data_IF_982543384800
#
_entry.id   IF_982543384800
#
_cell.length_a   1.000
_cell.length_b   1.000
_cell.length_c   1.000
_cell.angle_alpha   90.00
_cell.angle_beta   90.00
_cell.angle_gamma   90.00
#
_symmetry.space_group_name_H-M   'P 1'
#
loop_
_entity.id
_entity.type
_entity.pdbx_description
1 polymer ?
#
# COMPACT_ATOMS: atom_id res chain seq x y z
N UNK A 1 -11.88 -7.31 -5.60
CA UNK A 1 -11.33 -6.78 -4.79
C UNK A 1 -10.98 -5.43 -5.11
N UNK A 2 -11.24 -4.17 -4.30
CA UNK A 2 -10.98 -3.34 -4.47
C UNK A 2 -9.96 -3.09 -5.04
N UNK A 3 -9.76 -2.07 -5.95
CA UNK A 3 -8.94 -1.12 -7.04
C UNK A 3 -8.09 -0.83 -6.09
N UNK A 4 -6.43 -0.60 -5.67
CA UNK A 4 -6.13 0.79 -5.18
C UNK A 4 -6.41 2.12 -4.93
N UNK A 5 -7.12 2.42 -5.92
CA UNK A 5 -7.50 3.58 -5.76
C UNK A 5 -8.70 3.51 -4.49
N UNK A 6 -9.45 2.55 -4.86
CA UNK A 6 -10.78 2.40 -3.92
C UNK A 6 -10.22 2.20 -2.66
N UNK A 7 -8.75 1.33 -2.03
CA UNK A 7 -8.17 1.26 -1.33
C UNK A 7 -8.25 2.58 -0.27
N UNK A 8 -7.39 3.23 -1.47
CA UNK A 8 -7.20 4.82 -1.19
C UNK A 8 -8.23 5.45 -0.09
N UNK A 9 -9.54 5.26 -1.24
CA UNK A 9 -10.52 6.44 -0.86
C UNK A 9 -10.99 5.48 0.55
N UNK A 10 -11.23 4.25 0.75
CA UNK A 10 -11.45 3.61 1.93
C UNK A 10 -10.91 3.62 2.74
N UNK A 11 -10.03 4.15 2.95
CA UNK A 11 -8.92 4.30 4.32
C UNK A 11 -8.84 6.07 4.88
N UNK A 12 -9.48 7.42 3.88
CA UNK A 12 -9.88 8.57 3.94
C UNK A 12 -11.43 8.86 3.98
N UNK A 13 -12.03 8.18 4.66
CA UNK A 13 -13.94 8.28 4.63
C UNK A 13 -14.27 9.42 4.30
N UNK A 14 -13.57 10.27 4.91
CA UNK A 14 -13.90 12.03 3.82
C UNK A 14 -12.91 12.29 2.64
N UNK A 15 -12.95 11.90 1.60
CA UNK A 15 -11.87 12.40 0.77
C UNK A 15 -12.29 13.90 0.40
N UNK A 16 -11.39 14.54 0.41
CA UNK A 16 -11.54 16.40 0.42
C UNK A 16 -12.25 17.09 -0.68
N UNK A 17 -13.59 17.00 -0.53
CA UNK A 17 -14.51 17.51 -1.49
C UNK A 17 -14.11 18.74 -2.11
N UNK A 18 -13.17 19.56 -1.69
CA UNK A 18 -12.71 20.78 -1.94
C UNK A 18 -11.69 20.82 -3.01
N UNK A 19 -10.77 19.70 -2.73
CA UNK A 19 -9.70 19.97 -4.06
C UNK A 19 -10.21 19.40 -5.15
N UNK A 20 -10.30 20.47 -5.78
CA UNK A 20 -10.53 19.70 -7.53
C UNK A 20 -8.99 20.03 -8.12
N UNK A 21 -8.07 19.04 -7.96
CA UNK A 21 -6.93 18.88 -8.57
C UNK A 21 -7.19 18.93 -10.29
N UNK A 22 -6.70 19.96 -10.68
CA UNK A 22 -6.76 20.11 -12.21
C UNK A 22 -6.32 18.41 -12.81
N UNK A 23 -7.42 18.55 -14.01
CA UNK A 23 -7.75 17.18 -14.71
C UNK A 23 -5.87 16.50 -14.91
N UNK A 24 -5.05 17.33 -15.13
CA UNK A 24 -3.88 16.81 -15.51
C UNK A 24 -3.25 15.82 -14.43
N UNK A 25 -3.71 16.68 -13.43
CA UNK A 25 -2.64 15.86 -12.11
C UNK A 25 -3.81 14.66 -11.25
N UNK A 26 -4.89 15.15 -11.97
CA UNK A 26 -5.70 13.74 -11.44
C UNK A 26 -4.89 12.43 -12.49
N UNK A 27 -4.98 13.03 -13.43
CA UNK A 27 -4.68 11.55 -14.62
C UNK A 27 -2.71 11.35 -14.41
N UNK A 28 -2.32 12.64 -13.69
CA UNK A 28 -0.82 11.75 -13.45
C UNK A 28 -0.84 11.06 -12.02
N UNK A 29 -1.68 11.35 -11.56
CA UNK A 29 -1.36 10.32 -10.01
C UNK A 29 -2.49 9.10 -10.06
N UNK A 30 -3.33 9.14 -10.93
CA UNK A 30 -3.75 7.63 -11.28
C UNK A 30 -2.98 6.92 -12.30
N UNK A 31 -1.63 7.12 -13.09
CA UNK A 31 -0.44 6.56 -13.51
C UNK A 31 0.58 5.96 -12.43
N UNK A 32 0.64 6.77 -11.66
CA UNK A 32 1.68 6.86 -10.10
C UNK A 32 0.81 5.47 -9.47
N UNK A 33 -0.51 5.74 -9.14
CA UNK A 33 -1.19 4.68 -8.30
C UNK A 33 -0.89 3.18 -9.39
N UNK A 34 -1.11 3.06 -10.52
CA UNK A 34 -0.93 2.02 -11.37
C UNK A 34 0.66 1.61 -11.32
N UNK A 35 1.51 2.29 -11.17
CA UNK A 35 2.89 1.94 -11.14
C UNK A 35 2.68 1.14 -10.34
N UNK A 36 2.86 2.24 -8.86
CA UNK A 36 2.99 1.70 -7.71
C UNK A 36 2.35 0.00 -7.74
N UNK A 37 0.87 -0.27 -7.90
CA UNK A 37 0.36 -1.44 -8.14
C UNK A 37 0.94 -2.51 -8.76
N UNK A 38 1.76 -2.51 -9.63
CA UNK A 38 2.61 -3.04 -10.28
C UNK A 38 3.74 -3.56 -10.19
N UNK A 39 4.64 -2.62 -9.09
CA UNK A 39 6.40 -2.59 -8.80
C UNK A 39 5.96 -2.49 -7.80
N UNK A 40 4.56 -3.18 -6.64
CA UNK A 40 5.10 -3.33 -5.49
C UNK A 40 6.49 -4.27 -4.17
N UNK A 41 6.73 -5.05 -5.35
CA UNK A 41 7.94 -5.58 -4.99
C UNK A 41 9.08 -5.04 -5.68
N UNK A 42 9.25 -3.61 -6.06
CA UNK A 42 10.64 -3.19 -6.93
C UNK A 42 10.44 -2.05 -5.37
N UNK A 43 11.93 -1.46 -5.59
CA UNK A 43 12.35 -0.30 -5.02
C UNK A 43 11.14 0.88 -5.32
N UNK A 44 10.62 1.18 -4.68
CA UNK A 44 9.85 2.50 -5.27
C UNK A 44 10.07 3.84 -4.44
N UNK A 45 10.73 4.94 -4.95
CA UNK A 45 11.56 6.49 -4.42
C UNK A 45 10.56 7.45 -4.94
N UNK A 46 10.13 8.32 -3.86
CA UNK A 46 9.35 9.58 -4.16
C UNK A 46 10.13 9.79 -5.82
N UNK A 47 11.38 10.16 -6.07
CA UNK A 47 11.76 10.88 -6.91
C UNK A 47 11.11 10.59 -8.10
N UNK A 48 11.42 8.90 -8.24
CA UNK A 48 10.81 8.43 -9.62
C UNK A 48 9.34 8.62 -9.44
N UNK A 49 8.62 8.72 -8.70
CA UNK A 49 6.87 8.68 -8.72
C UNK A 49 6.83 9.82 -9.05
N UNK A 50 7.72 10.81 -8.73
CA UNK A 50 7.35 12.79 -9.08
C UNK A 50 7.70 12.54 -10.30
N UNK A 51 8.80 11.77 -11.19
CA UNK A 51 9.03 12.09 -12.21
C UNK A 51 7.92 11.11 -13.40
N UNK A 52 7.78 10.42 -12.95
CA UNK A 52 6.50 9.84 -13.24
C UNK A 52 5.17 10.40 -13.74
N UNK A 53 5.05 11.59 -12.27
CA UNK A 53 3.78 12.39 -12.42
C UNK A 53 4.31 13.55 -13.56
N UNK A 54 5.68 13.78 -13.45
CA UNK A 54 5.99 15.30 -14.25
C UNK A 54 5.89 16.45 -13.17
N UNK A 55 6.59 15.90 -12.00
CA UNK A 55 6.20 17.28 -10.90
C UNK A 55 7.61 17.04 -9.78
N UNK A 56 7.84 18.00 -9.58
CA UNK A 56 8.84 18.04 -8.07
C UNK A 56 8.48 17.02 -7.42
N UNK A 57 9.32 16.39 -6.79
CA UNK A 57 9.39 15.70 -5.01
C UNK A 57 8.24 16.56 -4.25
N UNK A 58 8.29 17.40 -4.33
CA UNK A 58 7.56 18.24 -2.95
C UNK A 58 5.92 18.38 -3.59
N UNK A 59 6.20 19.13 -4.66
CA UNK A 59 4.75 18.97 -5.59
C UNK A 59 3.67 18.07 -5.63
N UNK A 60 4.96 16.76 -5.92
CA UNK A 60 4.00 15.30 -6.28
C UNK A 60 3.34 14.84 -4.84
N UNK A 61 4.21 14.96 -3.26
CA UNK A 61 3.70 14.64 -2.38
C UNK A 61 2.45 15.54 -2.09
N UNK A 62 2.34 16.59 -2.19
CA UNK A 62 1.60 17.44 -1.68
C UNK A 62 0.08 16.83 -2.33
N UNK A 63 0.27 17.02 -3.81
CA UNK A 63 -0.76 16.51 -4.69
C UNK A 63 -1.45 15.19 -4.32
N UNK A 64 -0.41 14.63 -4.44
CA UNK A 64 -0.84 12.92 -3.63
C UNK A 64 -1.67 12.72 -3.11
N UNK A 65 -0.91 13.37 -1.56
CA UNK A 65 -1.86 13.24 -0.50
C UNK A 65 -3.14 14.49 -0.28
N UNK A 66 -3.25 15.12 -1.39
CA UNK A 66 -4.37 15.90 -1.64
C UNK A 66 -5.52 14.71 -1.85
N UNK A 67 -5.14 14.20 -3.47
CA UNK A 67 -6.18 13.73 -3.92
C UNK A 67 -6.20 11.83 -3.45
N UNK A 68 -5.37 11.40 -2.74
CA UNK A 68 -5.08 9.79 -2.11
C UNK A 68 -6.03 10.17 -0.71
N UNK A 69 -5.46 10.89 0.07
CA UNK A 69 -5.38 10.72 1.35
C UNK A 69 -4.60 10.76 2.33
N UNK A 70 -3.16 9.93 1.74
CA UNK A 70 -2.59 9.88 2.99
C UNK A 70 -0.99 10.06 1.88
N UNK A 71 0.26 10.11 2.74
CA UNK A 71 1.39 10.16 1.74
C UNK A 71 1.70 8.80 0.90
N UNK A 72 2.68 9.23 0.05
CA UNK A 72 2.45 8.41 -1.11
C UNK A 72 3.33 7.12 -0.29
N UNK A 73 4.27 7.20 0.92
CA UNK A 73 5.04 6.28 1.59
C UNK A 73 3.90 5.19 2.27
N UNK A 74 3.20 5.86 3.22
CA UNK A 74 1.89 5.39 3.76
C UNK A 74 1.12 4.68 2.73
N UNK A 75 0.61 4.82 1.80
CA UNK A 75 0.14 4.20 1.07
C UNK A 75 0.55 3.02 0.37
N UNK A 76 1.85 3.07 -0.52
CA UNK A 76 2.76 2.16 -0.45
C UNK A 76 2.79 0.70 0.38
N UNK A 77 3.37 1.59 1.71
CA UNK A 77 3.47 0.78 2.57
C UNK A 77 2.22 -0.50 3.26
N UNK A 78 1.05 0.56 2.92
CA UNK A 78 -0.30 0.06 2.96
C UNK A 78 -0.77 -1.37 2.18
N UNK A 79 -0.50 -0.85 1.18
CA UNK A 79 -0.41 -2.22 -0.39
C UNK A 79 0.05 -3.29 0.05
N UNK A 80 1.72 -2.86 0.19
CA UNK A 80 2.36 -3.93 0.56
C UNK A 80 1.91 -4.77 2.00
N UNK A 81 1.68 -4.55 2.92
CA UNK A 81 0.66 -5.39 3.88
C UNK A 81 -0.20 -5.77 3.74
N UNK A 82 -0.71 -5.81 2.82
CA UNK A 82 -2.41 -6.33 2.47
C UNK A 82 -1.64 -7.10 1.91
N UNK A 83 -0.49 -6.94 0.92
CA UNK A 83 -0.51 -7.74 -0.14
C UNK A 83 0.07 -9.03 0.86
N UNK A 84 1.17 -8.25 1.16
CA UNK A 84 1.94 -9.53 2.12
C UNK A 84 1.39 -10.53 3.31
N UNK A 85 -0.39 -9.80 3.78
CA UNK A 85 -1.22 -11.07 4.51
C UNK A 85 -2.08 -11.48 4.02
N UNK A 86 -2.35 -11.42 2.52
CA UNK A 86 -2.93 -12.37 1.35
C UNK A 86 -1.95 -13.78 1.50
N UNK A 87 -0.87 -13.11 0.98
CA UNK A 87 0.24 -14.31 0.91
C UNK A 87 0.36 -15.19 1.96
N UNK A 88 0.38 -14.58 3.30
CA UNK A 88 0.37 -15.63 4.36
C UNK A 88 -0.38 -16.18 4.49
N UNK A 89 -1.94 -15.50 4.25
CA UNK A 89 -3.38 -16.37 4.52
C UNK A 89 -3.33 -17.81 3.80
N UNK A 90 -2.58 -17.39 2.27
CA UNK A 90 -2.46 -18.58 1.44
C UNK A 90 -1.34 -19.69 1.84
N UNK A 91 -0.85 -19.24 2.85
CA UNK A 91 -0.03 -20.51 3.12
C UNK A 91 1.68 -20.06 3.23
N UNK A 92 1.86 -19.33 1.84
CA UNK A 92 3.08 -18.85 1.94
C UNK A 92 4.09 -18.50 3.84
N UNK A 93 5.06 -18.53 3.27
CA UNK A 93 5.94 -18.38 4.91
C UNK A 93 6.21 -17.01 4.91
N UNK A 94 6.06 -16.59 6.04
CA UNK A 94 6.30 -14.82 6.44
C UNK A 94 7.61 -14.54 5.87
N UNK A 95 9.52 -14.89 5.69
CA UNK A 95 9.66 -14.04 5.07
C UNK A 95 9.52 -14.53 3.85
N UNK A 96 8.72 -15.26 2.68
CA UNK A 96 8.81 -15.36 0.95
C UNK A 96 7.96 -14.51 1.30
N UNK A 97 6.60 -13.94 1.92
CA UNK A 97 5.69 -13.42 1.97
C UNK A 97 6.14 -11.97 2.01
N UNK A 98 6.99 -11.13 3.00
CA UNK A 98 8.30 -10.21 2.81
C UNK A 98 8.56 -10.26 1.76
N UNK A 99 9.49 -10.88 1.45
CA UNK A 99 10.31 -10.66 0.01
C UNK A 99 8.99 -9.99 -1.48
N UNK A 100 8.22 -11.30 -1.17
CA UNK A 100 7.24 -10.62 -2.61
C UNK A 100 6.42 -9.52 -2.63
N UNK A 101 6.03 -9.06 -1.33
CA UNK A 101 5.27 -7.93 -0.98
C UNK A 101 6.18 -6.30 -1.05
N UNK A 102 7.34 -6.60 -1.10
CA UNK A 102 8.39 -5.49 -1.24
C UNK A 102 8.93 -4.89 -0.24
N UNK A 103 9.01 -5.92 1.12
CA UNK A 103 9.53 -5.37 2.45
C UNK A 103 10.87 -6.03 2.49
N UNK A 104 11.81 -4.91 3.35
CA UNK A 104 13.40 -5.31 3.20
C UNK A 104 13.64 -6.87 3.36
N UNK A 105 13.07 -7.35 4.70
CA UNK A 105 13.10 -8.52 5.71
C UNK A 105 11.47 -8.81 6.27
N UNK A 106 11.95 -10.05 6.79
CA UNK A 106 10.72 -10.95 7.68
C UNK A 106 10.58 -9.95 8.76
N UNK A 107 11.22 -9.35 9.66
CA UNK A 107 11.47 -8.76 10.86
C UNK A 107 10.82 -6.72 10.30
N UNK A 108 11.24 -6.67 9.20
CA UNK A 108 10.68 -5.10 8.54
C UNK A 108 9.10 -5.52 8.35
N UNK A 109 8.96 -6.46 7.75
CA UNK A 109 7.66 -6.72 7.72
C UNK A 109 6.42 -7.06 8.55
N UNK A 110 7.09 -8.03 9.93
CA UNK A 110 7.01 -8.15 11.66
C UNK A 110 6.56 -6.96 12.20
N UNK A 111 7.30 -5.84 11.70
CA UNK A 111 7.06 -4.51 13.00
C UNK A 111 5.58 -3.81 12.37
N UNK A 112 6.11 -3.89 10.72
CA UNK A 112 4.69 -2.73 10.24
C UNK A 112 3.29 -3.77 10.76
N UNK A 113 3.66 -4.95 9.91
CA UNK A 113 1.96 -6.05 10.31
C UNK A 113 1.59 -5.84 11.77
N UNK A 114 2.49 -6.13 12.71
CA UNK A 114 2.00 -5.48 14.31
C UNK A 114 1.45 -4.10 14.41
N UNK A 115 1.85 -3.18 13.92
CA UNK A 115 1.56 -1.54 13.98
C UNK A 115 0.27 -1.53 13.40
N UNK A 116 -0.03 -1.86 12.36
CA UNK A 116 -1.12 -1.69 11.58
C UNK A 116 -2.24 -3.10 12.09
N UNK A 117 -2.23 -4.15 12.25
CA UNK A 117 -2.83 -5.18 12.27
C UNK A 117 -2.78 -5.40 13.56
N UNK A 118 -2.20 -5.16 14.89
CA UNK A 118 -2.58 -5.75 16.06
C UNK A 118 -1.96 -6.42 16.88
N UNK A 119 -1.18 -7.59 15.58
CA UNK A 119 -0.36 -9.09 15.77
C UNK A 119 0.42 -9.03 14.88
N UNK A 120 1.80 -9.75 15.20
CA UNK A 120 2.42 -10.47 14.39
C UNK A 120 2.08 -11.19 12.92
N UNK A 121 2.56 -11.35 11.92
CA UNK A 121 2.13 -12.55 11.08
C UNK A 121 2.09 -13.70 11.41
N UNK A 122 3.00 -14.26 12.42
CA UNK A 122 2.82 -15.74 13.04
C UNK A 122 1.45 -15.90 13.72
N UNK A 123 1.05 -15.04 14.79
CA UNK A 123 -0.09 -14.62 15.49
C UNK A 123 -1.42 -14.56 14.39
N UNK A 124 -1.10 -14.15 13.35
CA UNK A 124 -2.39 -13.72 12.95
C UNK A 124 -2.81 -15.00 12.01
N UNK A 125 -1.63 -15.71 11.54
CA UNK A 125 -1.71 -16.97 10.81
C UNK A 125 -2.50 -17.96 11.16
N UNK A 126 -2.25 -18.15 12.87
CA UNK A 126 -2.98 -18.74 14.10
C UNK A 126 -4.45 -18.32 13.89
N UNK A 127 -4.48 -17.34 14.57
CA UNK A 127 -6.14 -16.83 14.28
C UNK A 127 -6.59 -17.56 13.20
N UNK A 128 -6.44 -17.05 12.09
CA UNK A 128 -6.80 -17.28 11.03
C UNK A 128 -7.28 -18.92 11.00
N UNK A 129 -6.18 -19.65 10.99
CA UNK A 129 -6.47 -21.44 11.01
C UNK A 129 -7.67 -21.40 12.33
N UNK A 130 -7.38 -20.97 13.00
CA UNK A 130 -8.83 -20.92 14.25
C UNK A 130 -10.03 -20.52 13.90
N UNK A 131 -9.88 -19.70 13.05
CA UNK A 131 -11.39 -19.56 12.79
C UNK A 131 -11.48 -19.68 11.51
N UNK A 132 -10.81 -20.48 10.57
CA UNK A 132 -11.17 -21.05 9.48
C UNK A 132 -12.03 -22.47 9.64
N UNK A 133 -13.30 -22.15 8.75
CA UNK A 133 -13.84 -23.76 8.80
C UNK A 133 -13.44 -24.91 8.44
N UNK A 134 -13.50 -26.17 9.31
CA UNK A 134 -13.34 -27.15 8.93
C UNK A 134 -13.68 -27.74 7.78
N UNK A 135 -12.49 -27.74 7.11
CA UNK A 135 -12.78 -28.21 5.56
C UNK A 135 -12.53 -29.89 5.15
#
# INVERSE_FOLDING_TARGET
>A
MPSPVELAYAFNMNPPARIQAPARSAAAIQRVLQHIDMNLNQALTLSELADLAGLSIWRFATVFRQQVGISPHRYICRLRLERAQALIRQGIPAASAASEAGFYDQSHLSRHFKSVFGMTPGQYLTAARVQAPAS
#
